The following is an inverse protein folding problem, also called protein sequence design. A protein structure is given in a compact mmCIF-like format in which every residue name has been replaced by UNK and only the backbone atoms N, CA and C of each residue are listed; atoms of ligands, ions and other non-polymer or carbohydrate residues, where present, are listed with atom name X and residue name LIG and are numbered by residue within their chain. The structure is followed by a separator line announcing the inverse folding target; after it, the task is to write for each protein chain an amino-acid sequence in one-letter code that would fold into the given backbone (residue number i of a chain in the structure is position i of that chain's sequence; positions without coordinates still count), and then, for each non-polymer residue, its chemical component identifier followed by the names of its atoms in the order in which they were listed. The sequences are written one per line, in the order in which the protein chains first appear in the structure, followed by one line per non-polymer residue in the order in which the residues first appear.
data_IF_636655193466
#
_entry.id   IF_636655193466
#
_cell.length_a   1.000
_cell.length_b   1.000
_cell.length_c   1.000
_cell.angle_alpha   90.00
_cell.angle_beta   90.00
_cell.angle_gamma   90.00
#
_symmetry.space_group_name_H-M   'P 1'
#
loop_
_entity.id
_entity.type
_entity.pdbx_description
1 polymer ?
#
# COMPACT_ATOMS: atom_id res chain seq x y z
N UNK A 1 -4.30 -13.81 -7.92
CA UNK A 1 -3.44 -13.26 -8.67
C UNK A 1 -1.94 -13.78 -8.18
N UNK A 2 -1.32 -14.72 -8.50
CA UNK A 2 0.04 -15.09 -8.08
C UNK A 2 1.13 -14.27 -9.30
N UNK A 3 1.97 -13.30 -8.60
CA UNK A 3 2.89 -12.52 -9.59
C UNK A 3 4.41 -13.86 -9.61
N UNK A 4 5.00 -13.77 -10.46
CA UNK A 4 6.30 -14.11 -10.91
C UNK A 4 7.14 -12.72 -11.49
N UNK A 5 8.18 -12.35 -10.65
CA UNK A 5 8.72 -13.12 -9.32
C UNK A 5 7.80 -12.44 -7.61
N UNK A 6 7.57 -12.84 -7.13
CA UNK A 6 6.97 -12.26 -5.75
C UNK A 6 8.07 -12.48 -4.32
N UNK A 7 8.23 -11.62 -3.66
CA UNK A 7 8.66 -11.49 -2.42
C UNK A 7 8.29 -11.06 -1.37
N UNK A 8 6.88 -10.38 -1.44
CA UNK A 8 5.74 -10.12 -0.74
C UNK A 8 5.30 -11.33 0.08
N UNK A 9 4.45 -11.11 1.36
CA UNK A 9 3.39 -11.37 1.91
C UNK A 9 2.40 -10.02 2.08
N UNK A 10 1.26 -10.27 1.95
CA UNK A 10 -0.08 -8.95 1.73
C UNK A 10 -1.29 -9.42 2.45
N UNK A 11 -1.69 -8.29 2.34
CA UNK A 11 -3.37 -8.55 3.26
C UNK A 11 -4.10 -7.80 3.01
N UNK A 12 -5.70 -7.07 3.01
CA UNK A 12 -6.49 -6.18 3.05
C UNK A 12 -6.03 -5.44 4.30
N UNK A 13 -5.83 -4.49 4.39
CA UNK A 13 -6.19 -3.05 5.47
C UNK A 13 -7.79 -2.77 5.56
N UNK A 14 -8.57 -2.99 7.02
CA UNK A 14 -10.02 -2.51 7.45
C UNK A 14 -9.74 -0.89 6.73
N UNK A 15 -10.41 -1.07 5.54
CA UNK A 15 -10.29 0.65 4.76
C UNK A 15 -10.79 1.83 5.62
N UNK A 16 -11.27 1.84 6.85
CA UNK A 16 -12.39 2.55 7.56
C UNK A 16 -10.98 3.18 8.73
N UNK A 17 -10.09 2.71 9.30
CA UNK A 17 -8.90 2.79 9.86
C UNK A 17 -7.67 3.04 9.49
N UNK A 18 -7.10 4.61 9.19
CA UNK A 18 -5.79 4.87 8.34
C UNK A 18 -5.75 6.48 8.88
N UNK A 19 -4.38 6.79 9.73
CA UNK A 19 -4.67 7.93 10.54
C UNK A 19 -2.89 7.81 10.62
N UNK A 20 -2.34 9.12 9.96
CA UNK A 20 -0.70 10.24 9.68
C UNK A 20 -0.72 10.24 8.40
N UNK A 21 0.85 10.19 8.20
CA UNK A 21 1.19 10.85 6.99
C UNK A 21 2.60 9.00 6.71
N UNK A 22 2.29 9.45 5.43
CA UNK A 22 3.09 8.28 4.46
C UNK A 22 3.90 8.88 3.51
N UNK A 23 4.96 8.74 3.22
CA UNK A 23 5.86 9.20 2.26
C UNK A 23 6.50 8.24 0.89
N UNK A 24 6.22 8.34 0.37
CA UNK A 24 6.69 7.24 -0.89
C UNK A 24 7.92 7.25 -1.04
N UNK A 25 9.07 5.91 -0.83
CA UNK A 25 10.05 5.48 -0.93
C UNK A 25 10.91 5.20 -1.94
N UNK A 26 9.87 4.92 -3.61
CA UNK A 26 10.16 4.60 -5.39
C UNK A 26 9.06 5.82 -5.44
N UNK A 27 9.21 6.27 -7.09
CA UNK A 27 8.73 6.60 -7.83
C UNK A 27 7.06 6.00 -8.15
N UNK A 28 5.85 6.74 -8.71
CA UNK A 28 5.06 5.85 -8.98
C UNK A 28 4.75 6.09 -10.78
N UNK A 29 4.67 5.06 -11.52
CA UNK A 29 4.58 5.39 -12.92
C UNK A 29 2.90 4.84 -12.56
N UNK A 30 2.49 5.94 -13.11
CA UNK A 30 0.61 5.90 -13.27
C UNK A 30 0.02 6.59 -14.90
N UNK A 31 -0.53 5.96 -15.32
CA UNK A 31 -0.91 6.31 -16.99
C UNK A 31 -0.06 6.57 -17.77
N UNK A 32 1.04 6.43 -17.94
CA UNK A 32 2.58 7.32 -18.45
C UNK A 32 2.61 8.59 -17.57
N UNK A 33 2.81 9.20 -16.43
CA UNK A 33 2.77 10.13 -16.03
C UNK A 33 3.68 9.39 -14.61
N UNK A 34 5.02 9.72 -14.41
CA UNK A 34 5.89 9.58 -13.60
C UNK A 34 5.69 11.01 -11.82
N UNK A 35 4.92 9.97 -10.91
CA UNK A 35 5.37 10.69 -10.45
C UNK A 35 6.00 10.49 -8.98
N UNK A 36 6.57 11.78 -8.38
CA UNK A 36 8.03 11.66 -7.65
C UNK A 36 7.87 12.32 -6.30
N UNK A 37 8.50 12.11 -5.40
CA UNK A 37 9.08 12.56 -3.99
C UNK A 37 7.34 13.24 -3.62
N UNK A 38 6.43 12.16 -3.33
CA UNK A 38 4.99 12.45 -2.94
C UNK A 38 4.72 11.93 -1.77
N UNK A 39 3.50 12.65 -0.84
CA UNK A 39 3.07 11.82 0.23
C UNK A 39 1.65 11.89 0.63
N UNK A 40 0.89 11.46 1.63
CA UNK A 40 -0.15 11.23 1.43
C UNK A 40 -0.41 11.50 3.42
N UNK A 41 -1.59 12.20 3.52
CA UNK A 41 -2.05 12.27 4.77
C UNK A 41 -3.35 11.85 5.43
N UNK A 42 -3.64 10.64 5.94
CA UNK A 42 -4.70 10.07 6.49
C UNK A 42 -5.64 10.89 7.67
N UNK A 43 -6.50 10.59 7.57
CA UNK A 43 -7.40 10.55 8.86
C UNK A 43 -8.98 10.07 8.96
N UNK A 44 -9.30 9.14 9.89
CA UNK A 44 -10.26 8.48 9.85
C UNK A 44 -10.83 7.55 8.51
N UNK A 45 -9.25 6.59 8.06
CA UNK A 45 -9.23 6.36 7.07
C UNK A 45 -9.16 6.63 5.62
N UNK A 46 -9.55 8.40 5.36
CA UNK A 46 -9.36 8.81 4.07
C UNK A 46 -7.89 9.76 4.01
N UNK A 47 -7.65 10.09 2.80
CA UNK A 47 -6.65 10.61 2.37
C UNK A 47 -7.45 12.28 2.62
N UNK A 48 -6.78 13.14 3.47
CA UNK A 48 -7.01 14.57 3.59
C UNK A 48 -6.83 15.66 3.22
N UNK A 49 -5.24 14.85 2.33
CA UNK A 49 -3.59 15.72 1.96
C UNK A 49 -2.84 14.97 1.37
N UNK A 50 -2.26 16.08 0.26
CA UNK A 50 -1.63 14.86 -0.91
C UNK A 50 -0.36 16.30 -1.24
N UNK A 51 0.38 15.59 -1.73
CA UNK A 51 2.26 16.42 -2.11
C UNK A 51 2.19 15.72 -2.89
N UNK A 52 2.90 16.17 -3.96
CA UNK A 52 4.00 15.26 -4.91
C UNK A 52 4.94 17.10 -5.89
N UNK A 53 6.44 16.30 -5.67
CA UNK A 53 7.08 17.74 -6.53
C UNK A 53 6.66 17.74 -7.87
N UNK A 54 6.54 16.09 -8.47
CA UNK A 54 6.05 16.09 -9.91
C UNK A 54 4.99 14.82 -10.36
N UNK A 55 4.29 15.21 -11.25
CA UNK A 55 3.42 14.28 -11.70
C UNK A 55 1.78 14.99 -10.36
N UNK A 56 2.02 16.21 -9.61
CA UNK A 56 0.61 16.29 -8.72
C UNK A 56 -0.97 16.26 -9.71
N UNK A 57 -0.58 16.79 -10.09
CA UNK A 57 -1.84 16.57 -11.16
C UNK A 57 -2.55 15.31 -11.38
N UNK A 58 -1.55 14.10 -11.97
CA UNK A 58 -1.88 12.90 -11.91
C UNK A 58 -2.11 12.52 -10.52
N UNK A 59 -1.45 12.55 -9.80
CA UNK A 59 -1.84 11.75 -7.99
C UNK A 59 -2.97 12.53 -7.88
N UNK A 60 -3.43 13.51 -8.09
CA UNK A 60 -5.44 14.40 -7.65
C UNK A 60 -5.95 13.35 -8.52
N UNK A 61 -5.90 13.22 -10.18
CA UNK A 61 -6.49 12.61 -10.72
C UNK A 61 -6.78 10.91 -10.31
N UNK A 62 -5.48 10.38 -9.72
CA UNK A 62 -5.75 9.37 -9.41
C UNK A 62 -6.42 9.35 -7.97
N UNK A 63 -6.81 10.18 -7.00
CA UNK A 63 -6.98 10.12 -5.51
C UNK A 63 -8.43 10.46 -5.57
N UNK A 64 -8.78 11.26 -6.59
CA UNK A 64 -10.48 11.25 -7.30
C UNK A 64 -11.22 10.79 -8.21
N UNK A 65 -10.76 8.95 -8.87
CA UNK A 65 -11.30 8.67 -9.51
C UNK A 65 -12.33 7.97 -8.88
N UNK A 66 -12.82 7.76 -7.74
CA UNK A 66 -13.63 7.42 -7.16
C UNK A 66 -13.71 7.21 -5.25
N UNK A 67 -14.74 7.19 -4.93
CA UNK A 67 -14.89 7.49 -3.27
C UNK A 67 -14.17 6.38 -2.68
N UNK A 68 -13.70 5.44 -3.23
CA UNK A 68 -12.41 4.41 -2.62
C UNK A 68 -11.16 4.56 -3.10
N UNK A 69 -10.95 5.23 -3.97
CA UNK A 69 -9.13 6.22 -4.31
C UNK A 69 -8.62 6.62 -3.26
N UNK A 70 -9.50 7.15 -2.03
CA UNK A 70 -8.83 7.75 -1.62
C UNK A 70 -8.93 6.70 0.23
N UNK A 71 -8.97 5.51 -0.32
CA UNK A 71 -8.42 4.67 0.89
C UNK A 71 -7.55 3.43 0.77
N UNK A 72 -7.26 2.84 1.67
CA UNK A 72 -6.20 1.49 1.06
C UNK A 72 -7.09 0.36 0.90
N UNK A 73 -6.93 -0.27 0.26
CA UNK A 73 -7.42 -1.56 -0.34
C UNK A 73 -5.95 -2.55 -0.11
N UNK A 74 -4.90 -2.39 0.68
CA UNK A 74 -3.58 -3.56 0.71
C UNK A 74 -2.79 -2.38 1.61
N UNK A 75 -1.86 -3.40 2.41
CA UNK A 75 -1.02 -3.51 3.15
C UNK A 75 0.18 -4.60 2.64
N UNK A 76 1.40 -4.56 2.19
CA UNK A 76 2.29 -5.66 1.86
C UNK A 76 3.31 -5.29 2.51
N UNK A 77 3.98 -6.53 3.09
CA UNK A 77 5.27 -6.42 3.73
C UNK A 77 7.06 -7.19 2.61
N UNK A 78 7.47 -6.55 2.07
CA UNK A 78 8.76 -6.87 1.83
C UNK A 78 9.89 -6.38 2.86
N UNK A 79 11.00 -7.59 2.80
CA UNK A 79 12.14 -7.33 3.72
C UNK A 79 13.22 -6.40 2.70
N UNK A 80 13.78 -5.45 3.52
CA UNK A 80 14.71 -4.15 2.58
C UNK A 80 15.98 -5.28 1.82
N UNK A 81 15.91 -6.05 2.82
CA UNK A 81 16.79 -7.69 2.34
C UNK A 81 16.61 -8.50 1.50
N UNK A 82 15.97 -7.92 0.64
CA UNK A 82 15.69 -9.22 -0.70
C UNK A 82 16.50 -9.12 -1.83
N UNK A 83 16.01 -10.02 -2.42
CA UNK A 83 16.97 -10.25 -4.04
C UNK A 83 16.73 -9.54 -4.84
N UNK A 84 15.38 -8.40 -4.85
CA UNK A 84 14.94 -7.84 -5.84
C UNK A 84 15.30 -6.21 -5.27
N UNK A 85 15.65 -5.99 -4.05
CA UNK A 85 15.52 -5.12 -3.61
C UNK A 85 17.35 -5.20 -3.77
N UNK A 86 17.62 -5.60 -3.29
CA UNK A 86 19.49 -5.94 -3.28
C UNK A 86 20.37 -5.40 -4.40
N UNK A 87 19.13 -5.18 -5.82
CA UNK A 87 19.60 -4.88 -7.07
C UNK A 87 20.19 -3.44 -6.97
N UNK A 88 19.36 -2.39 -6.29
CA UNK A 88 19.06 -1.42 -6.28
C UNK A 88 18.78 -0.32 -7.40
N UNK A 89 17.62 -1.36 -8.28
CA UNK A 89 17.44 -0.61 -9.34
C UNK A 89 15.81 -0.43 -9.37
N UNK A 90 15.73 0.72 -10.01
CA UNK A 90 13.91 1.52 -10.25
C UNK A 90 14.17 0.34 -11.76
N UNK A 91 13.29 -0.03 -11.31
CA UNK A 91 12.44 -0.82 -13.11
C UNK A 91 11.30 0.06 -13.44
N UNK A 92 10.45 0.95 -12.84
CA UNK A 92 9.46 1.76 -13.33
C UNK A 92 8.45 1.00 -13.93
N UNK A 93 8.64 -0.36 -12.89
CA UNK A 93 7.63 -1.26 -13.34
C UNK A 93 6.89 -1.84 -12.03
N UNK A 94 5.65 -1.85 -12.32
CA UNK A 94 4.84 -2.10 -10.70
C UNK A 94 5.08 -3.57 -10.01
N UNK A 95 5.10 -5.07 -10.91
CA UNK A 95 5.55 -6.01 -10.78
C UNK A 95 6.99 -6.14 -9.98
N UNK A 96 7.97 -5.86 -10.26
CA UNK A 96 9.33 -5.56 -9.97
C UNK A 96 9.45 -4.27 -8.57
N UNK A 97 8.86 -3.13 -8.79
CA UNK A 97 9.09 -2.65 -7.67
C UNK A 97 8.55 -2.81 -6.06
N UNK A 98 7.17 -3.04 -6.45
CA UNK A 98 6.14 -3.40 -5.59
C UNK A 98 6.81 -4.74 -4.91
N UNK A 99 7.78 -5.78 -5.53
CA UNK A 99 8.60 -7.27 -5.29
C UNK A 99 9.94 -6.48 -4.72
N UNK A 100 10.33 -5.12 -4.70
CA UNK A 100 11.81 -4.48 -3.86
C UNK A 100 11.24 -4.09 -2.48
N UNK A 101 9.99 -3.16 -2.17
CA UNK A 101 9.78 -3.06 -0.47
C UNK A 101 8.04 -2.94 -0.54
N UNK A 102 8.16 -2.84 1.11
CA UNK A 102 6.59 -2.89 1.48
C UNK A 102 6.48 -1.50 0.95
N UNK A 103 4.35 -1.64 0.59
CA UNK A 103 4.14 -1.03 -0.25
C UNK A 103 2.84 -0.72 0.43
N UNK A 104 1.93 0.23 0.18
CA UNK A 104 0.19 0.13 0.02
C UNK A 104 -0.44 0.11 -1.10
N UNK A 105 -1.81 -0.29 -1.58
CA UNK A 105 -2.38 -0.35 -2.82
C UNK A 105 -3.64 0.97 -2.36
N UNK A 106 -3.46 2.12 -3.25
CA UNK A 106 -5.01 2.96 -3.05
C UNK A 106 -6.03 2.17 -3.80
N UNK A 107 -7.33 2.47 -3.11
CA UNK A 107 -8.51 1.64 -4.32
C UNK A 107 -8.78 0.50 -3.48
N UNK A 108 -9.03 -0.41 -4.67
CA UNK A 108 -9.68 -1.95 -4.23
C UNK A 108 -9.10 -2.67 -3.70
N UNK A 109 -9.37 -3.54 -3.04
CA UNK A 109 -8.74 -4.85 -1.83
C UNK A 109 -8.84 -6.18 -2.85
N UNK A 110 -8.44 -6.69 -2.71
CA UNK A 110 -8.56 -8.48 -2.93
C UNK A 110 -9.29 -9.15 -2.13
N UNK A 111 -10.76 -9.53 -2.34
CA UNK A 111 -11.96 -10.48 -1.46
C UNK A 111 -11.32 -11.84 -0.70
N UNK A 112 -10.41 -12.23 -1.51
CA UNK A 112 -9.46 -13.28 -1.26
C UNK A 112 -8.35 -13.20 0.09
N UNK A 113 -7.72 -11.89 0.45
CA UNK A 113 -6.94 -11.72 1.37
C UNK A 113 -8.15 -11.72 3.13
N UNK A 114 -9.51 -11.42 2.63
CA UNK A 114 -10.37 -11.77 4.10
C UNK A 114 -10.78 -12.71 3.57
N UNK A 115 -11.05 -14.06 5.26
CA UNK A 115 -11.79 -15.18 5.35
C UNK A 115 -13.17 -15.03 4.78
N UNK A 116 -13.36 -15.40 3.52
CA UNK A 116 -14.53 -15.79 3.42
C UNK A 116 -14.93 -14.91 2.23
N UNK A 117 -14.03 -13.81 1.93
CA UNK A 117 -14.64 -12.53 0.99
C UNK A 117 -14.89 -12.44 -0.41
N UNK A 118 -14.52 -13.68 -0.92
CA UNK A 118 -14.43 -14.50 -2.01
C UNK A 118 -16.18 -14.87 -2.37
N UNK A 119 -16.73 -14.80 -1.59
CA UNK A 119 -18.27 -15.49 -1.48
C UNK A 119 -19.26 -14.02 -1.56
N UNK A 120 -18.83 -12.92 -1.06
CA UNK A 120 -19.17 -11.90 -0.89
C UNK A 120 -19.42 -11.04 -1.91
N UNK A 121 -20.88 -9.62 -1.63
CA UNK A 121 -20.92 -8.99 -2.67
C UNK A 121 -19.96 -7.74 -2.01
N UNK A 122 -20.11 -7.05 -3.17
CA UNK A 122 -19.28 -5.70 -2.76
C UNK A 122 -19.85 -4.61 -1.58
N UNK A 123 -21.49 -4.87 -1.42
CA UNK A 123 -21.99 -4.13 -0.17
C UNK A 123 -21.36 -4.88 1.40
N UNK A 124 -21.35 -6.68 1.30
CA UNK A 124 -21.05 -7.12 2.26
C UNK A 124 -19.41 -7.06 2.73
N UNK A 125 -18.94 -6.86 1.29
CA UNK A 125 -16.98 -6.42 1.40
C UNK A 125 -16.79 -5.10 2.71
N UNK A 126 -17.64 -4.08 1.87
CA UNK A 126 -17.81 -3.00 2.29
C UNK A 126 -17.86 -2.77 4.03
N UNK A 127 -19.09 -3.53 4.16
CA UNK A 127 -19.40 -3.51 5.53
C UNK A 127 -18.20 -3.91 6.94
N UNK A 128 -17.42 -5.04 5.82
CA UNK A 128 -16.40 -5.80 7.20
C UNK A 128 -14.74 -4.85 6.66
N UNK A 129 -14.81 -3.84 5.98
CA UNK A 129 -13.45 -3.27 6.10
C UNK A 129 -13.01 -3.19 4.96
N UNK A 130 -13.41 -4.21 3.88
CA UNK A 130 -13.34 -4.08 2.15
C UNK A 130 -13.39 -2.65 1.71
N UNK A 131 -12.19 -2.48 0.69
CA UNK A 131 -12.27 -1.59 0.05
C UNK A 131 -12.86 -1.78 -1.57
N UNK A 132 -14.00 -1.13 -2.02
CA UNK A 132 -14.07 -1.02 -3.17
C UNK A 132 -14.03 -0.13 -4.41
N UNK A 133 -13.32 0.02 -5.50
CA UNK A 133 -12.63 1.35 -6.35
C UNK A 133 -12.64 -0.09 -7.78
N UNK A 134 -12.29 1.79 -9.02
CA UNK A 134 -12.13 1.30 -10.00
C UNK A 134 -10.69 0.98 -10.43
N UNK A 135 -9.97 1.15 -9.07
CA UNK A 135 -8.71 1.39 -9.37
C UNK A 135 -7.95 0.36 -8.01
N UNK A 136 -6.44 -0.01 -8.45
CA UNK A 136 -5.80 -0.47 -7.32
C UNK A 136 -4.82 -0.20 -8.06
N UNK A 137 -3.65 0.63 -6.83
CA UNK A 137 -2.70 1.38 -7.21
C UNK A 137 -1.45 1.59 -6.38
N UNK A 138 -0.31 0.50 -6.23
CA UNK A 138 0.60 0.42 -5.44
C UNK A 138 1.32 1.42 -5.61
N UNK A 139 1.86 1.95 -4.74
CA UNK A 139 2.94 2.74 -4.17
C UNK A 139 3.84 2.07 -3.10
N UNK A 140 5.31 2.35 -3.26
CA UNK A 140 6.78 1.97 -2.56
C UNK A 140 6.62 2.60 -1.58
N UNK A 141 6.72 2.36 -0.09
CA UNK A 141 7.33 3.29 1.69
C UNK A 141 8.06 2.32 2.06
N UNK A 142 8.75 1.30 1.98
CA UNK A 142 9.58 0.32 2.61
C UNK A 142 10.99 1.03 2.19
N UNK A 143 12.42 1.08 3.50
CA UNK A 143 12.65 1.58 3.50
C UNK A 143 13.91 0.78 4.26
N UNK A 144 15.28 1.11 4.19
CA UNK A 144 16.59 0.19 5.18
C UNK A 144 16.11 0.82 6.65
N UNK A 145 15.68 2.22 7.18
CA UNK A 145 15.12 2.67 8.70
C UNK A 145 14.28 1.91 8.91
N UNK A 146 13.13 1.01 7.59
CA UNK A 146 11.46 1.33 8.45
C UNK A 146 11.50 0.66 9.86
N UNK A 147 10.70 0.98 10.68
CA UNK A 147 10.29 0.10 12.13
C UNK A 147 8.91 -0.38 11.18
N UNK A 148 8.35 -1.28 11.62
CA UNK A 148 6.91 -1.66 11.60
C UNK A 148 6.24 -2.34 12.96
N UNK A 149 5.55 -1.77 13.83
CA UNK A 149 5.02 -2.65 15.42
C UNK A 149 3.19 -3.03 14.93
N UNK A 150 3.04 -4.20 15.06
CA UNK A 150 1.86 -4.93 14.95
C UNK A 150 1.07 -4.68 16.86
N UNK A 151 -0.09 -4.70 16.37
CA UNK A 151 -0.83 -3.58 17.82
C UNK A 151 -1.91 -5.04 17.54
N UNK A 152 -2.03 -5.64 18.98
CA UNK A 152 -2.98 -6.54 19.10
C UNK A 152 -4.35 -5.92 19.64
N UNK A 153 -5.46 -6.89 19.70
CA UNK A 153 -6.33 -6.24 19.78
C UNK A 153 -6.84 -5.93 22.05
N UNK A 154 -5.72 -6.42 22.59
CA UNK A 154 -5.68 -5.70 24.00
C UNK A 154 -4.45 -4.45 23.97
N UNK A 155 -3.97 -3.93 22.79
CA UNK A 155 -3.19 -3.07 22.38
C UNK A 155 -1.60 -3.27 23.03
N UNK A 156 -1.23 -4.69 22.79
CA UNK A 156 0.22 -4.88 23.00
C UNK A 156 1.08 -4.63 21.50
N UNK A 157 2.19 -4.07 21.89
CA UNK A 157 2.64 -3.87 20.92
C UNK A 157 4.07 -4.74 20.68
N UNK A 158 3.53 -5.14 19.21
CA UNK A 158 5.12 -6.47 18.64
C UNK A 158 5.89 -5.52 17.65
N UNK A 159 7.29 -5.59 17.26
CA UNK A 159 7.93 -5.11 16.51
C UNK A 159 7.67 -6.37 16.04
N UNK A 160 7.23 -6.06 14.45
CA UNK A 160 7.52 -6.58 13.06
C UNK A 160 8.42 -6.49 12.10
N UNK A 161 8.90 -5.23 12.08
CA UNK A 161 10.01 -5.21 11.31
C UNK A 161 10.93 -3.94 11.72
N UNK A 162 12.17 -3.86 12.26
CA UNK A 162 13.08 -3.63 12.57
C UNK A 162 14.23 -3.03 11.27
N UNK A 163 14.98 -1.93 11.13
CA UNK A 163 15.71 -1.63 9.92
C UNK A 163 15.43 -2.22 8.87
N UNK A 164 14.02 -2.15 8.75
CA UNK A 164 13.24 -2.70 7.33
C UNK A 164 13.46 -4.20 6.62
N UNK A 165 13.85 -4.94 8.03
CA UNK A 165 13.81 -6.46 8.14
C UNK A 165 12.73 -6.80 9.51
N UNK A 166 12.75 -8.19 8.75
CA UNK A 166 11.90 -8.68 10.51
C UNK A 166 12.51 -8.85 11.49
N UNK A 167 11.94 -8.59 12.81
CA UNK A 167 11.99 -8.93 14.17
C UNK A 167 12.81 -9.56 14.58
N UNK A 168 12.71 -10.83 13.89
CA UNK A 168 13.02 -12.61 14.32
C UNK A 168 14.25 -12.42 15.44
#
# INVERSE_FOLDING_TARGET
FPNMPTEEVFTAPDCRYADGKVVSSMPLSYQGTLITDFSVTFKDGLIVDFEAKEGYEALERLLNTDEGSRRLGEVALVPYNSAISNMGILFYNTLFDENASCHFAFGKCYPNTIKGGEFLSKEELKKIGGNDSMNHVDFMVGTSDLTIVGIEENGDETVIFKDGNWAI
#
